data_IF_354142322292
#
_entry.id   IF_354142322292
#
_cell.length_a   1.000
_cell.length_b   1.000
_cell.length_c   1.000
_cell.angle_alpha   90.00
_cell.angle_beta   90.00
_cell.angle_gamma   90.00
#
_symmetry.space_group_name_H-M   'P 1'
#
loop_
_entity.id
_entity.type
_entity.pdbx_description
1 polymer ?
#
# COMPACT_ATOMS: atom_id res chain seq x y z
N UNK A 1 -0.13 -22.09 48.68
CA UNK A 1 -1.29 -21.47 47.83
C UNK A 1 -0.89 -19.68 47.87
N UNK A 2 -0.09 -19.00 46.87
CA UNK A 2 0.12 -17.79 46.99
C UNK A 2 -0.67 -17.35 45.50
N UNK A 3 -1.81 -16.67 45.81
CA UNK A 3 -2.22 -16.35 44.80
C UNK A 3 -2.12 -15.18 44.01
N UNK A 4 -1.73 -14.92 42.69
CA UNK A 4 -1.15 -13.51 42.02
C UNK A 4 -2.79 -12.77 41.95
N UNK A 5 -2.69 -11.89 42.22
CA UNK A 5 -3.39 -11.04 41.88
C UNK A 5 -2.99 -9.87 40.74
N UNK A 6 -3.66 -10.01 39.32
CA UNK A 6 -3.50 -9.14 38.79
C UNK A 6 -4.47 -7.97 38.23
N UNK A 7 -4.00 -6.73 38.61
CA UNK A 7 -4.62 -5.78 38.91
C UNK A 7 -4.84 -5.30 37.08
N UNK A 8 -6.35 -4.57 36.70
CA UNK A 8 -6.61 -4.41 35.35
C UNK A 8 -5.71 -2.83 35.21
N UNK A 9 -5.37 -2.33 34.49
CA UNK A 9 -4.21 -1.43 34.17
C UNK A 9 -5.32 -0.25 34.01
N UNK A 10 -5.26 0.78 34.34
CA UNK A 10 -5.55 2.23 34.20
C UNK A 10 -5.68 2.62 32.71
N UNK A 11 -6.58 3.16 31.82
CA UNK A 11 -6.08 4.00 30.25
C UNK A 11 -5.51 5.26 30.38
N UNK A 12 -4.51 5.59 29.90
CA UNK A 12 -3.48 6.28 29.97
C UNK A 12 -4.04 7.37 28.75
N UNK A 13 -4.23 8.36 29.64
CA UNK A 13 -4.56 9.62 29.68
C UNK A 13 -3.68 10.99 28.79
N UNK A 14 -3.71 11.83 28.34
CA UNK A 14 -2.98 12.93 28.35
C UNK A 14 -1.65 12.95 27.72
N UNK A 15 -0.56 13.71 28.86
CA UNK A 15 0.29 13.55 28.74
C UNK A 15 1.56 12.13 28.24
N UNK A 16 1.14 11.56 29.51
CA UNK A 16 1.57 9.95 29.44
C UNK A 16 1.19 9.03 28.35
N UNK A 17 -0.19 9.28 27.33
CA UNK A 17 -0.32 8.52 26.34
C UNK A 17 0.32 8.98 25.19
N UNK A 18 0.79 10.62 25.08
CA UNK A 18 1.52 10.94 24.41
C UNK A 18 2.36 10.63 23.84
N UNK A 19 3.54 10.39 25.45
CA UNK A 19 4.77 9.97 25.50
C UNK A 19 4.45 8.29 25.37
N UNK A 20 3.90 7.76 25.45
CA UNK A 20 3.82 6.22 25.70
C UNK A 20 3.73 6.36 23.64
N UNK A 21 2.99 6.99 23.18
CA UNK A 21 3.30 7.00 21.42
C UNK A 21 4.19 7.16 21.07
N UNK A 22 4.99 7.94 21.54
CA UNK A 22 6.94 8.43 21.25
C UNK A 22 7.58 7.75 21.49
N UNK A 23 7.24 6.08 22.18
CA UNK A 23 8.71 5.41 21.97
C UNK A 23 8.13 4.63 20.75
N UNK A 24 9.55 4.36 19.83
CA UNK A 24 9.04 3.57 18.47
C UNK A 24 8.35 1.97 19.47
N UNK A 25 7.57 2.23 18.70
CA UNK A 25 6.74 0.80 18.95
C UNK A 25 7.27 -0.16 18.22
N UNK A 26 8.04 -0.93 18.73
CA UNK A 26 8.82 -2.27 17.92
C UNK A 26 7.60 -3.14 17.39
N UNK A 27 6.99 -3.23 15.92
CA UNK A 27 6.86 -4.50 15.67
C UNK A 27 5.47 -4.56 16.10
N UNK A 28 4.23 -3.88 16.05
CA UNK A 28 2.79 -4.84 16.52
C UNK A 28 2.58 -5.27 15.23
N UNK A 29 3.07 -5.01 14.08
CA UNK A 29 3.30 -6.09 12.75
C UNK A 29 3.31 -7.48 13.27
N UNK A 30 3.88 -7.76 14.24
CA UNK A 30 5.12 -9.76 14.18
C UNK A 30 4.33 -10.14 14.32
N UNK A 31 2.87 -10.59 14.14
CA UNK A 31 2.42 -11.41 14.08
C UNK A 31 1.26 -12.30 13.29
N UNK A 32 0.82 -11.60 12.53
CA UNK A 32 -0.09 -11.79 11.30
C UNK A 32 0.84 -12.80 10.18
N UNK A 33 1.01 -14.00 10.30
CA UNK A 33 1.90 -14.80 9.86
C UNK A 33 1.11 -14.32 7.87
N UNK A 34 1.30 -14.38 7.21
CA UNK A 34 1.00 -14.15 5.83
C UNK A 34 0.96 -15.76 4.98
N UNK A 35 -0.48 -16.09 5.51
CA UNK A 35 -1.06 -17.12 4.51
C UNK A 35 -1.81 -16.91 3.49
N UNK A 36 -1.85 -18.22 2.43
CA UNK A 36 -2.51 -17.68 1.68
C UNK A 36 -4.23 -18.04 1.16
N UNK A 37 -4.83 -17.79 2.41
CA UNK A 37 -5.91 -17.55 3.26
C UNK A 37 -6.26 -16.71 2.72
N UNK A 38 -5.35 -15.48 3.86
CA UNK A 38 -5.40 -13.87 3.83
C UNK A 38 -5.96 -13.32 2.80
N UNK A 39 -4.94 -13.75 1.53
CA UNK A 39 -5.37 -13.06 0.21
C UNK A 39 -6.29 -13.71 -0.75
N UNK A 40 -7.14 -14.59 -0.16
CA UNK A 40 -8.83 -14.69 -0.95
C UNK A 40 -9.71 -14.34 0.18
N UNK A 41 -9.11 -14.38 1.27
CA UNK A 41 -10.56 -12.92 2.29
C UNK A 41 -9.56 -11.56 2.23
N UNK A 42 -10.22 -10.82 1.33
CA UNK A 42 -10.45 -9.32 0.94
C UNK A 42 -10.16 -8.59 1.71
N UNK A 43 -11.63 -8.77 2.87
CA UNK A 43 -11.57 -7.96 4.23
C UNK A 43 -10.76 -8.24 5.15
N UNK A 44 -10.16 -9.16 5.49
CA UNK A 44 -8.94 -9.68 6.34
C UNK A 44 -7.79 -9.12 5.65
N UNK A 45 -7.23 -8.70 4.09
CA UNK A 45 -6.57 -8.54 3.86
C UNK A 45 -6.16 -6.86 3.70
N UNK A 46 -7.54 -6.17 3.31
CA UNK A 46 -8.35 -4.76 3.55
C UNK A 46 -7.94 -4.08 5.18
N UNK A 47 -8.21 -5.29 5.85
CA UNK A 47 -7.75 -4.73 7.48
C UNK A 47 -6.66 -4.90 7.93
N UNK A 48 -5.75 -5.89 7.50
CA UNK A 48 -4.44 -5.99 7.58
C UNK A 48 -3.46 -4.40 7.33
N UNK A 49 -3.72 -3.63 5.52
CA UNK A 49 -3.48 -2.72 5.51
C UNK A 49 -3.78 -2.15 6.08
N UNK A 50 -5.56 -1.36 6.49
CA UNK A 50 -5.54 -0.23 6.84
C UNK A 50 -4.47 0.02 8.25
N UNK A 51 -4.79 -1.36 8.91
CA UNK A 51 -4.48 -1.49 10.54
C UNK A 51 -2.49 -1.09 10.28
N UNK A 52 -1.68 -1.75 9.53
CA UNK A 52 -0.73 -1.03 8.87
C UNK A 52 -0.08 0.78 8.80
N UNK A 53 -1.32 0.84 7.90
CA UNK A 53 -0.97 2.02 7.63
C UNK A 53 -1.25 3.32 8.50
N UNK A 54 -2.16 3.04 9.86
CA UNK A 54 -2.33 3.34 10.92
C UNK A 54 -1.15 3.72 11.60
N UNK A 55 -0.40 2.55 11.65
CA UNK A 55 1.08 3.20 12.34
C UNK A 55 1.92 3.76 11.57
N UNK A 56 1.59 4.60 10.27
CA UNK A 56 2.58 5.28 9.41
C UNK A 56 1.93 6.56 10.11
N UNK A 57 0.92 7.05 10.83
CA UNK A 57 0.31 8.42 11.03
C UNK A 57 1.42 8.97 12.44
N UNK A 58 1.72 7.74 13.05
CA UNK A 58 2.38 7.63 14.67
C UNK A 58 3.69 8.17 13.78
N UNK A 59 4.59 7.49 13.10
CA UNK A 59 5.64 8.36 12.01
C UNK A 59 6.04 9.48 11.92
N UNK A 60 4.68 9.88 11.35
CA UNK A 60 4.60 11.63 10.57
C UNK A 60 4.41 11.90 11.74
N UNK A 61 3.54 11.85 13.11
CA UNK A 61 3.39 12.85 14.05
C UNK A 61 4.47 13.20 14.79
N UNK A 62 5.60 11.85 15.07
CA UNK A 62 6.87 12.07 15.55
C UNK A 62 7.71 12.78 14.82
N UNK A 63 7.79 12.63 13.47
CA UNK A 63 8.53 13.36 12.92
C UNK A 63 8.21 14.69 13.05
N UNK A 64 6.93 15.47 12.67
CA UNK A 64 6.31 16.50 12.95
C UNK A 64 6.90 17.20 13.92
N UNK A 65 6.67 16.41 14.83
CA UNK A 65 7.14 17.18 16.19
C UNK A 65 8.58 17.60 16.57
N UNK A 66 9.49 16.25 16.44
CA UNK A 66 10.87 16.33 16.09
C UNK A 66 11.29 17.65 15.53
N UNK A 67 10.57 17.68 14.36
CA UNK A 67 10.98 18.90 13.33
C UNK A 67 11.12 19.86 13.91
N UNK A 68 9.47 20.58 14.78
CA UNK A 68 9.68 21.56 15.41
C UNK A 68 10.48 22.09 16.15
N UNK A 69 10.51 20.78 17.25
CA UNK A 69 11.55 20.89 18.17
C UNK A 69 13.13 21.50 17.66
N UNK A 70 13.44 20.87 16.39
CA UNK A 70 15.11 21.20 15.67
C UNK A 70 14.70 22.73 15.21
N UNK A 71 13.41 23.35 14.73
CA UNK A 71 13.58 24.54 14.30
C UNK A 71 13.89 25.70 16.04
N UNK A 72 13.22 25.12 16.55
CA UNK A 72 13.32 25.83 18.32
C UNK A 72 14.91 25.87 18.68
N UNK A 73 15.87 24.59 18.55
CA UNK A 73 16.82 24.64 18.96
C UNK A 73 17.59 23.99 17.83
N UNK A 74 18.78 24.99 17.49
CA UNK A 74 19.59 25.06 16.57
C UNK A 74 20.85 23.65 16.44
N UNK A 75 20.13 22.23 16.48
CA UNK A 75 20.72 21.29 16.24
C UNK A 75 20.53 20.95 15.04
N UNK A 76 21.07 20.09 13.92
CA UNK A 76 20.81 19.29 13.47
C UNK A 76 21.35 17.78 13.10
N UNK A 77 20.55 17.04 14.45
CA UNK A 77 20.62 15.69 14.51
C UNK A 77 20.72 14.80 13.42
N UNK A 78 21.53 14.59 12.30
CA UNK A 78 20.80 13.42 11.36
C UNK A 78 21.25 11.99 11.41
N UNK A 79 21.33 11.70 12.89
CA UNK A 79 21.10 10.67 13.14
C UNK A 79 19.36 10.22 13.59
N UNK A 80 19.04 11.26 13.80
CA UNK A 80 17.39 11.24 13.98
C UNK A 80 16.33 11.10 12.69
N UNK A 81 16.97 11.66 11.45
CA UNK A 81 16.49 11.45 10.17
C UNK A 81 16.78 9.98 9.51
N UNK A 82 17.98 9.33 10.18
CA UNK A 82 18.18 8.19 9.60
C UNK A 82 17.36 7.05 10.93
N UNK A 83 16.84 7.26 12.23
CA UNK A 83 16.20 6.63 12.63
C UNK A 83 14.58 6.13 11.81
N UNK A 84 13.99 7.69 11.56
CA UNK A 84 12.96 7.93 10.79
C UNK A 84 12.94 6.99 9.78
N UNK A 85 13.81 7.03 8.94
CA UNK A 85 14.01 6.61 7.35
C UNK A 85 14.00 5.15 7.40
N UNK A 86 14.46 4.23 8.67
CA UNK A 86 14.08 2.76 8.87
C UNK A 86 13.11 2.79 9.36
N UNK A 87 12.69 3.37 10.01
CA UNK A 87 11.36 2.78 10.52
C UNK A 87 10.55 3.18 9.54
N UNK A 88 9.88 3.77 8.66
CA UNK A 88 9.30 3.84 7.30
C UNK A 88 9.68 3.08 6.43
N UNK A 89 10.55 3.08 5.98
CA UNK A 89 10.99 2.26 5.01
C UNK A 89 10.96 0.53 5.41
N UNK A 90 10.82 0.15 6.54
CA UNK A 90 10.31 -1.24 7.38
C UNK A 90 8.63 -1.22 6.85
N UNK A 91 8.43 0.00 7.81
CA UNK A 91 6.42 -0.74 7.13
C UNK A 91 6.29 -0.49 5.86
N UNK A 92 6.84 -0.14 5.23
CA UNK A 92 6.72 -0.48 3.63
C UNK A 92 6.81 -1.68 3.27
N UNK A 93 8.10 -1.92 3.65
CA UNK A 93 8.83 -3.02 3.47
C UNK A 93 7.74 -4.37 3.87
N UNK A 94 7.28 -4.15 4.53
CA UNK A 94 6.14 -5.20 5.96
C UNK A 94 4.94 -4.93 4.74
N UNK A 95 4.33 -3.72 4.16
CA UNK A 95 3.02 -4.14 3.06
C UNK A 95 3.54 -4.48 1.74
N UNK A 96 4.72 -4.51 1.38
CA UNK A 96 5.09 -4.94 0.36
C UNK A 96 5.29 -5.93 -0.07
N UNK A 97 5.80 -6.71 1.14
CA UNK A 97 5.63 -8.41 1.28
C UNK A 97 4.45 -8.89 1.23
N UNK A 98 3.43 -8.14 2.00
CA UNK A 98 1.74 -8.68 1.78
C UNK A 98 1.37 -9.00 0.38
N UNK A 99 1.50 -7.17 -0.52
CA UNK A 99 1.19 -7.05 -1.45
C UNK A 99 1.24 -8.23 -2.34
N UNK A 100 3.14 -8.26 -2.49
CA UNK A 100 3.92 -9.03 -3.50
C UNK A 100 2.91 -10.89 -3.21
N UNK A 101 3.20 -11.33 -1.87
CA UNK A 101 2.97 -12.44 -1.74
C UNK A 101 1.24 -12.92 -2.21
N UNK A 102 0.33 -11.86 -2.21
CA UNK A 102 -0.94 -11.99 -2.58
C UNK A 102 -0.68 -12.02 -4.18
N UNK A 103 -0.44 -11.38 -4.50
CA UNK A 103 -0.12 -11.38 -6.39
C UNK A 103 0.45 -12.67 -6.61
N UNK A 104 1.66 -13.12 -5.85
CA UNK A 104 1.92 -15.00 -6.57
C UNK A 104 0.79 -16.00 -5.81
N UNK A 105 0.03 -15.62 -4.68
CA UNK A 105 -1.13 -16.50 -4.45
C UNK A 105 -2.57 -16.08 -6.26
N UNK A 106 -2.26 -15.03 -6.61
CA UNK A 106 -3.26 -14.94 -7.18
C UNK A 106 -2.97 -15.10 -8.69
N UNK A 107 -1.78 -15.25 -9.00
CA UNK A 107 -0.96 -15.49 -10.57
C UNK A 107 -1.39 -16.94 -10.11
N UNK A 108 -0.60 -18.19 -8.91
CA UNK A 108 -1.24 -19.84 -8.87
C UNK A 108 -2.16 -19.57 -9.19
N UNK A 109 -3.28 -19.20 -8.61
CA UNK A 109 -4.37 -19.66 -8.90
C UNK A 109 -5.31 -19.27 -10.36
N UNK A 110 -4.62 -18.25 -10.89
CA UNK A 110 -4.93 -18.00 -12.55
C UNK A 110 -4.42 -19.01 -13.33
N UNK A 111 -3.21 -19.90 -13.04
CA UNK A 111 -2.74 -20.61 -13.70
C UNK A 111 -3.55 -22.14 -13.36
N UNK A 112 -3.71 -22.66 -12.35
CA UNK A 112 -4.74 -23.25 -12.50
C UNK A 112 -6.62 -23.76 -12.93
N UNK A 113 -6.44 -22.15 -12.85
CA UNK A 113 -8.17 -22.42 -13.53
C UNK A 113 -8.11 -23.31 -15.13
N UNK A 114 -8.96 -23.75 -15.60
CA UNK A 114 -8.92 -24.38 -16.76
C UNK A 114 -9.15 -23.50 -17.79
N UNK A 115 -7.87 -23.20 -18.66
CA UNK A 115 -8.68 -22.71 -19.71
C UNK A 115 -9.53 -23.14 -20.87
N UNK A 116 -10.28 -22.35 -21.43
CA UNK A 116 -11.15 -23.32 -22.00
C UNK A 116 -10.81 -23.37 -23.61
N UNK A 117 -10.35 -24.95 -23.59
CA UNK A 117 -9.14 -25.54 -24.89
C UNK A 117 -10.54 -24.92 -25.75
N UNK A 118 -9.94 -24.63 -26.78
CA UNK A 118 -10.71 -24.18 -28.07
C UNK A 118 -10.34 -25.25 -28.82
N UNK A 119 -12.01 -26.58 -28.73
CA UNK A 119 -11.86 -27.75 -29.39
C UNK A 119 -12.12 -27.17 -30.68
N UNK A 120 -10.68 -26.51 -31.87
CA UNK A 120 -10.63 -26.32 -32.92
C UNK A 120 -10.26 -27.77 -33.81
N UNK A 121 -11.37 -28.07 -33.82
CA UNK A 121 -11.84 -29.41 -35.05
C UNK A 121 -13.35 -29.29 -35.74
N UNK A 122 -13.55 -27.68 -35.44
CA UNK A 122 -14.39 -27.53 -36.97
C UNK A 122 -14.45 -25.91 -37.56
N UNK A 123 -13.88 -26.35 -38.71
CA UNK A 123 -14.15 -25.19 -40.05
C UNK A 123 -15.70 -24.74 -40.24
N UNK A 124 -16.09 -23.63 -39.79
CA UNK A 124 -17.05 -23.44 -39.92
C UNK A 124 -16.80 -21.70 -40.04
N UNK A 125 -16.97 -21.11 -41.27
CA UNK A 125 -17.47 -19.55 -41.22
C UNK A 125 -18.80 -19.52 -40.89
N UNK A 126 -19.47 -18.73 -40.05
CA UNK A 126 -20.56 -18.65 -39.85
C UNK A 126 -19.77 -16.91 -38.91
N UNK A 127 -20.86 -16.32 -38.66
CA UNK A 127 -20.98 -14.65 -37.63
C UNK A 127 -21.46 -15.30 -36.54
N UNK A 128 -20.66 -15.99 -35.68
CA UNK A 128 -21.40 -15.66 -34.61
C UNK A 128 -21.54 -14.40 -33.35
N UNK A 129 -22.26 -13.72 -33.87
CA UNK A 129 -22.93 -12.55 -33.43
C UNK A 129 -23.43 -13.35 -31.56
N UNK A 130 -23.15 -14.45 -30.94
CA UNK A 130 -23.64 -14.89 -30.04
C UNK A 130 -22.19 -15.44 -29.24
N UNK A 131 -20.75 -15.20 -30.07
CA UNK A 131 -19.97 -15.37 -29.40
C UNK A 131 -19.61 -13.79 -28.21
N UNK A 132 -20.38 -13.08 -28.75
CA UNK A 132 -20.10 -11.52 -27.94
C UNK A 132 -21.22 -11.71 -26.74
N UNK A 133 -22.10 -12.51 -26.69
CA UNK A 133 -23.41 -12.86 -25.54
C UNK A 133 -22.73 -13.77 -24.61
N UNK A 134 -22.01 -15.11 -24.50
CA UNK A 134 -21.48 -15.73 -23.18
C UNK A 134 -20.33 -14.99 -22.56
N UNK A 135 -19.62 -13.56 -23.21
CA UNK A 135 -19.01 -13.13 -22.56
C UNK A 135 -19.50 -12.08 -21.90
N UNK A 136 -20.56 -11.88 -21.55
CA UNK A 136 -21.37 -10.47 -20.91
C UNK A 136 -21.89 -10.71 -19.61
N UNK A 137 -21.56 -11.33 -18.54
CA UNK A 137 -21.65 -11.57 -17.38
C UNK A 137 -21.11 -12.60 -16.16
N UNK A 138 -20.15 -11.70 -15.78
CA UNK A 138 -19.49 -11.91 -14.50
C UNK A 138 -17.63 -11.77 -14.64
N UNK A 139 -17.26 -11.07 -13.72
CA UNK A 139 -16.08 -11.26 -13.53
C UNK A 139 -15.56 -12.17 -12.61
N UNK A 140 -14.47 -12.67 -13.12
CA UNK A 140 -14.63 -14.28 -11.85
C UNK A 140 -13.90 -13.95 -10.92
N UNK A 141 -14.04 -14.66 -9.10
CA UNK A 141 -13.23 -14.32 -8.21
C UNK A 141 -12.09 -13.36 -8.51
N UNK A 142 -11.35 -14.34 -8.97
CA UNK A 142 -9.76 -14.19 -9.13
C UNK A 142 -9.51 -12.95 -10.06
N UNK A 143 -10.67 -12.92 -11.07
CA UNK A 143 -10.30 -11.46 -11.77
C UNK A 143 -10.66 -10.11 -10.48
N UNK A 144 -11.59 -10.29 -9.84
CA UNK A 144 -12.24 -9.27 -8.48
C UNK A 144 -10.92 -9.22 -8.00
N UNK A 145 -10.59 -10.13 -7.12
CA UNK A 145 -9.53 -10.23 -6.50
C UNK A 145 -7.91 -9.26 -6.80
N UNK A 146 -7.78 -10.15 -8.05
CA UNK A 146 -6.37 -9.33 -8.99
C UNK A 146 -6.38 -7.62 -9.11
N UNK A 147 -8.01 -7.80 -9.44
CA UNK A 147 -8.08 -5.97 -9.41
C UNK A 147 -8.17 -5.59 -8.44
N UNK A 148 -8.50 -5.69 -6.95
CA UNK A 148 -8.79 -5.13 -6.09
C UNK A 148 -6.92 -5.38 -5.48
N UNK A 149 -6.31 -5.82 -5.76
CA UNK A 149 -4.79 -5.54 -5.42
C UNK A 149 -3.91 -5.28 -5.91
N UNK A 150 -4.13 -5.13 -7.57
CA UNK A 150 -3.94 -3.61 -7.89
C UNK A 150 -4.19 -2.22 -7.47
N UNK A 151 -5.66 -2.41 -6.94
CA UNK A 151 -5.65 -0.91 -6.30
C UNK A 151 -5.16 -0.59 -4.97
N UNK A 152 -5.20 -1.92 -4.49
CA UNK A 152 -4.20 -1.30 -2.98
C UNK A 152 -3.22 -0.97 -3.60
N UNK A 153 -2.42 -1.98 -4.45
CA UNK A 153 -0.69 -1.70 -4.83
C UNK A 153 -0.58 -0.15 -5.09
N UNK A 154 -1.74 0.49 -5.87
CA UNK A 154 -1.83 1.71 -6.33
C UNK A 154 -1.98 2.92 -5.21
N UNK A 155 -2.55 2.15 -4.44
CA UNK A 155 -3.22 2.80 -3.06
C UNK A 155 -1.57 3.15 -1.93
N UNK A 156 -0.83 2.19 -2.10
CA UNK A 156 0.41 2.14 -1.20
C UNK A 156 1.44 3.13 -2.63
N UNK A 157 1.93 2.85 -3.46
CA UNK A 157 1.78 4.42 -3.98
C UNK A 157 2.12 5.51 -3.77
N UNK A 158 0.80 5.65 -3.69
CA UNK A 158 0.04 7.11 -3.02
C UNK A 158 0.69 7.28 -1.79
N UNK A 159 0.38 6.50 -0.76
CA UNK A 159 0.77 6.62 0.34
C UNK A 159 2.51 6.54 0.71
N UNK A 160 3.12 6.27 -0.42
CA UNK A 160 4.87 5.97 -0.26
C UNK A 160 4.89 7.67 -0.58
N UNK A 161 4.35 8.10 -1.59
CA UNK A 161 4.89 9.29 -2.15
C UNK A 161 4.55 10.76 -1.29
N UNK A 162 3.57 10.14 -0.60
CA UNK A 162 3.28 11.46 0.48
C UNK A 162 3.79 11.47 1.71
N UNK A 163 4.12 10.04 2.39
CA UNK A 163 4.88 9.90 3.48
C UNK A 163 6.80 10.11 2.94
N UNK A 164 6.76 9.82 1.91
CA UNK A 164 8.28 10.50 1.45
C UNK A 164 8.35 11.97 1.26
N UNK A 165 7.67 12.66 0.31
CA UNK A 165 7.44 13.60 0.76
C UNK A 165 7.30 14.78 1.78
N UNK A 166 6.46 14.37 3.03
CA UNK A 166 6.78 14.58 4.20
C UNK A 166 7.66 14.74 5.04
N UNK A 167 8.67 13.58 4.33
CA UNK A 167 10.15 12.91 5.07
C UNK A 167 11.05 14.00 4.34
N UNK A 168 10.88 14.32 3.47
CA UNK A 168 12.26 15.09 2.68
C UNK A 168 12.00 16.49 2.98
N UNK A 169 10.41 16.68 3.10
CA UNK A 169 10.43 18.32 3.65
C UNK A 169 10.99 18.70 5.27
N UNK A 170 11.65 17.35 6.12
CA UNK A 170 11.98 17.83 7.42
C UNK A 170 13.19 17.17 7.30
N UNK A 171 13.77 16.40 6.26
CA UNK A 171 15.45 15.90 5.96
C UNK A 171 15.76 15.88 4.90
N UNK A 172 16.28 17.31 4.26
CA UNK A 172 15.98 18.09 2.98
C UNK A 172 17.60 16.91 2.69
N UNK A 173 18.12 16.65 3.49
CA UNK A 173 19.88 16.66 2.99
C UNK A 173 20.12 14.88 3.53
N UNK A 174 18.86 14.14 3.93
CA UNK A 174 18.94 12.87 3.96
C UNK A 174 19.18 11.74 2.39
N UNK A 175 20.14 10.76 2.96
CA UNK A 175 20.49 10.17 1.25
C UNK A 175 19.48 9.20 0.75
N UNK A 176 18.43 8.92 1.86
CA UNK A 176 17.33 7.93 1.19
C UNK A 176 18.10 6.54 0.79
N UNK A 177 18.78 6.16 1.71
CA UNK A 177 19.43 4.58 2.00
C UNK A 177 19.28 3.99 3.11
N UNK A 178 18.91 2.71 3.08
CA UNK A 178 18.96 1.73 2.19
C UNK A 178 17.46 1.91 1.38
N UNK A 179 17.66 1.69 -0.03
CA UNK A 179 15.99 2.04 -0.95
C UNK A 179 14.93 0.69 -0.12
N UNK A 180 13.61 1.42 -0.58
CA UNK A 180 13.14 0.36 0.12
C UNK A 180 12.15 -0.96 -0.94
N UNK A 181 11.93 -1.87 -0.78
CA UNK A 181 11.51 -2.70 -1.70
C UNK A 181 10.47 -2.24 -2.70
N UNK A 182 10.74 -2.77 -4.06
CA UNK A 182 10.15 -2.18 -5.21
C UNK A 182 8.22 -3.06 -4.94
N UNK A 183 6.96 -2.00 -5.49
CA UNK A 183 6.14 -2.33 -5.38
C UNK A 183 5.64 -3.40 -6.17
N UNK A 184 5.13 -4.20 -6.17
CA UNK A 184 4.61 -5.50 -7.51
C UNK A 184 3.78 -5.06 -8.21
N UNK A 185 4.16 -5.09 -9.65
CA UNK A 185 3.42 -4.56 -11.00
C UNK A 185 3.13 -2.99 -10.63
N UNK A 186 4.00 -2.28 -10.00
CA UNK A 186 4.19 -0.81 -10.29
C UNK A 186 5.38 -0.33 -11.09
N UNK A 187 5.26 -0.25 -12.49
CA UNK A 187 6.61 0.22 -12.92
C UNK A 187 6.38 1.76 -12.70
N UNK A 188 7.44 2.58 -12.66
CA UNK A 188 7.93 3.79 -12.24
C UNK A 188 8.36 4.09 -13.80
N UNK A 189 7.52 3.89 -14.58
CA UNK A 189 7.38 4.72 -15.99
C UNK A 189 7.41 6.16 -15.80
N UNK A 190 8.58 6.43 -15.62
CA UNK A 190 9.03 7.79 -15.64
C UNK A 190 9.14 8.51 -17.32
N UNK A 191 8.41 7.48 -18.11
CA UNK A 191 8.42 7.98 -19.53
C UNK A 191 6.89 8.57 -19.32
N UNK A 192 6.23 9.31 -18.73
CA UNK A 192 4.98 9.45 -19.35
C UNK A 192 5.94 11.00 -20.33
N UNK A 193 5.49 10.91 -21.54
CA UNK A 193 5.50 11.82 -22.84
C UNK A 193 4.38 13.00 -21.96
N UNK A 194 4.68 13.85 -22.79
CA UNK A 194 4.28 15.14 -21.60
C UNK A 194 2.30 15.06 -22.31
N UNK A 195 2.27 14.60 -22.96
CA UNK A 195 1.24 14.06 -23.68
C UNK A 195 -0.09 12.93 -23.10
N UNK A 196 0.58 12.25 -22.26
CA UNK A 196 0.21 11.06 -21.19
C UNK A 196 -0.50 11.90 -19.64
N UNK A 197 -0.16 13.28 -19.30
CA UNK A 197 -0.29 14.02 -17.96
C UNK A 197 -1.52 14.74 -18.48
N UNK A 198 -2.12 15.43 -19.65
CA UNK A 198 -3.05 15.91 -20.34
C UNK A 198 -3.76 15.16 -20.44
N UNK A 199 -3.91 13.71 -21.03
CA UNK A 199 -4.95 13.09 -21.31
C UNK A 199 -5.97 12.70 -19.74
N UNK A 200 -5.00 12.43 -18.75
CA UNK A 200 -5.40 12.09 -17.40
C UNK A 200 -6.40 13.26 -17.00
N UNK A 201 -6.16 14.37 -17.00
CA UNK A 201 -6.60 15.70 -16.59
C UNK A 201 -8.27 16.24 -16.66
N UNK A 202 -8.75 15.45 -18.13
CA UNK A 202 -9.74 16.03 -18.92
C UNK A 202 -10.04 17.65 -18.80
N UNK A 203 -8.74 17.88 -18.89
CA UNK A 203 -8.77 19.66 -18.58
C UNK A 203 -8.39 19.82 -20.20
N UNK A 204 -9.19 20.98 -20.49
CA UNK A 204 -8.45 21.51 -21.96
C UNK A 204 -7.77 22.31 -22.07
N UNK A 205 -6.51 22.46 -23.03
CA UNK A 205 -5.75 23.66 -23.26
C UNK A 205 -6.11 25.02 -22.54
N UNK A 206 -7.52 25.39 -21.96
CA UNK A 206 -7.65 26.59 -21.12
C UNK A 206 -8.29 26.46 -19.97
N UNK A 207 -7.71 25.14 -19.31
CA UNK A 207 -7.97 24.78 -17.79
C UNK A 207 -9.50 24.44 -16.97
N UNK A 208 -10.54 24.04 -18.46
CA UNK A 208 -11.55 23.80 -17.94
C UNK A 208 -11.79 22.06 -18.26
N UNK A 209 -12.66 21.86 -16.94
CA UNK A 209 -13.02 20.32 -16.93
C UNK A 209 -14.26 20.36 -17.42
N UNK A 210 -14.44 19.27 -18.83
CA UNK A 210 -15.31 18.91 -19.80
C UNK A 210 -16.39 17.84 -19.18
N UNK A 211 -17.66 17.97 -18.72
CA UNK A 211 -17.96 16.51 -18.05
C UNK A 211 -18.97 15.77 -19.30
N UNK A 212 -18.76 15.77 -20.73
CA UNK A 212 -19.26 15.28 -21.17
C UNK A 212 -18.24 14.78 -22.43
N UNK A 213 -18.39 12.88 -22.33
CA UNK A 213 -17.62 12.13 -23.06
C UNK A 213 -17.71 10.13 -22.25
#
# INVERSE_FOLDING_TARGET
MSSSSSSPSSPLLGTPYILAQSTPTSSQTHLTQITPSLCSNLSAFKALLRSSRALDDSIALRLNRASALHRSFANPDGDSCDSFWNELTTRWNERTRVLAFCDQVHLDQARTLPIPTADSTRIEKGLDRDRLTTQGRGETEVEVERRQLRTETNVEAIIRARSLDLFLSRCPYHPQQPAPMPLPGYTTDNSLTPGDAVARRGRDGRGGVNWNG
#
